data_IF_560873743235
#
_entry.id   IF_560873743235
#
_cell.length_a   1.000
_cell.length_b   1.000
_cell.length_c   1.000
_cell.angle_alpha   90.00
_cell.angle_beta   90.00
_cell.angle_gamma   90.00
#
_symmetry.space_group_name_H-M   'P 1'
#
loop_
_entity.id
_entity.type
_entity.pdbx_description
1 polymer ?
#
# COMPACT_ATOMS: atom_id res chain seq x y z
N UNK A 1 1.33 18.92 -7.72
CA UNK A 1 0.49 18.33 -7.31
C UNK A 1 -0.76 18.16 -8.11
N UNK A 2 -1.63 17.04 -8.37
CA UNK A 2 -2.97 17.01 -9.42
C UNK A 2 -3.91 16.96 -8.36
N UNK A 3 -4.82 17.07 -7.98
CA UNK A 3 -6.22 16.31 -7.45
C UNK A 3 -7.36 16.99 -8.69
N UNK A 4 -8.14 15.37 -8.61
CA UNK A 4 -9.43 15.33 -9.03
C UNK A 4 -10.71 16.63 -8.51
N UNK A 5 -11.72 16.05 -8.99
CA UNK A 5 -13.21 16.45 -8.31
C UNK A 5 -13.67 15.72 -7.23
N UNK A 6 -13.97 16.46 -6.49
CA UNK A 6 -14.60 15.51 -5.37
C UNK A 6 -13.77 14.65 -4.24
N UNK A 7 -12.09 15.35 -4.49
CA UNK A 7 -11.13 14.55 -3.48
C UNK A 7 -11.54 14.97 -2.25
N UNK A 8 -10.92 14.00 -0.78
CA UNK A 8 -10.77 14.24 0.20
C UNK A 8 -9.74 13.99 1.14
N UNK A 9 -8.82 15.12 1.43
CA UNK A 9 -7.57 14.71 1.93
C UNK A 9 -7.70 15.32 3.72
N UNK A 10 -8.01 13.92 4.28
CA UNK A 10 -8.18 14.03 5.62
C UNK A 10 -6.58 14.77 6.45
N UNK A 11 -6.63 15.00 7.64
CA UNK A 11 -5.70 15.45 8.30
C UNK A 11 -4.70 14.14 8.35
N UNK A 12 -2.95 14.47 8.72
CA UNK A 12 -1.68 13.94 8.90
C UNK A 12 -1.76 13.08 7.52
N UNK A 13 -2.18 14.05 7.03
CA UNK A 13 -1.55 13.33 5.44
C UNK A 13 -0.48 14.00 4.59
N UNK A 14 0.11 13.48 3.99
CA UNK A 14 1.38 14.05 3.47
C UNK A 14 2.02 13.74 2.20
N UNK A 15 2.37 14.76 1.33
CA UNK A 15 2.67 14.00 -0.11
C UNK A 15 3.89 14.72 -0.72
N UNK A 16 5.32 13.73 -1.21
CA UNK A 16 6.51 13.92 -1.22
C UNK A 16 6.84 15.23 -2.64
N UNK A 17 5.81 14.96 -3.52
CA UNK A 17 5.63 15.74 -5.00
C UNK A 17 5.33 14.89 -5.83
N UNK A 18 5.08 16.05 -7.09
CA UNK A 18 4.52 15.06 -8.31
C UNK A 18 3.73 14.08 -8.23
N UNK A 19 2.66 14.05 -6.94
CA UNK A 19 1.48 13.07 -7.00
C UNK A 19 0.33 13.63 -7.24
N UNK A 20 -0.51 12.81 -7.74
CA UNK A 20 -2.28 12.94 -8.79
C UNK A 20 -2.68 12.02 -7.90
N UNK A 21 -4.24 12.51 -7.41
CA UNK A 21 -5.01 11.63 -6.57
C UNK A 21 -6.95 12.25 -7.84
N UNK A 22 -6.91 11.19 -8.27
CA UNK A 22 -8.31 10.75 -8.93
C UNK A 22 -9.38 11.23 -7.84
N UNK A 23 -10.52 11.12 -9.49
CA UNK A 23 -11.69 11.65 -9.04
C UNK A 23 -12.22 11.03 -7.70
N UNK A 24 -13.60 11.66 -6.83
CA UNK A 24 -13.90 10.59 -5.64
C UNK A 24 -12.92 10.09 -4.90
N UNK A 25 -11.75 10.31 -5.07
CA UNK A 25 -11.08 9.42 -3.82
C UNK A 25 -10.63 10.36 -2.56
N UNK A 26 -10.60 9.35 -1.22
CA UNK A 26 -10.78 9.37 0.27
C UNK A 26 -9.17 8.82 0.22
N UNK A 27 -8.29 10.20 0.53
CA UNK A 27 -6.97 9.97 1.34
C UNK A 27 -6.61 10.79 2.81
N UNK A 28 -6.72 9.56 3.86
CA UNK A 28 -6.93 10.05 5.40
C UNK A 28 -5.38 9.45 6.31
N UNK A 29 -4.88 10.46 6.82
CA UNK A 29 -3.58 9.79 7.75
C UNK A 29 -2.87 9.17 6.78
N UNK A 30 -2.42 9.46 5.95
CA UNK A 30 -1.26 8.62 5.16
C UNK A 30 -0.35 9.12 4.72
N UNK A 31 0.72 8.67 4.03
CA UNK A 31 2.33 9.36 3.50
C UNK A 31 2.34 8.73 1.71
N UNK A 32 2.19 9.74 0.71
CA UNK A 32 2.39 9.16 -0.17
C UNK A 32 3.66 9.66 -0.98
N UNK A 33 4.72 8.57 -1.17
CA UNK A 33 5.98 9.02 -1.74
C UNK A 33 6.05 9.68 -3.52
N UNK A 34 6.74 10.45 -3.42
CA UNK A 34 7.08 11.50 -4.62
C UNK A 34 6.84 10.60 -5.88
N UNK A 35 6.23 10.90 -6.86
CA UNK A 35 5.64 10.45 -8.09
C UNK A 35 4.50 9.43 -8.31
N UNK A 36 4.01 9.03 -6.99
CA UNK A 36 3.11 8.07 -7.05
C UNK A 36 1.91 9.05 -6.88
N UNK A 37 0.89 8.01 -7.49
CA UNK A 37 -0.16 8.44 -8.03
C UNK A 37 -1.98 7.48 -7.32
N UNK A 38 -2.74 7.93 -7.37
CA UNK A 38 -3.70 7.27 -7.11
C UNK A 38 -4.94 7.45 -8.12
N UNK A 39 -5.89 6.04 -8.43
CA UNK A 39 -6.51 6.78 -9.53
C UNK A 39 -8.20 7.27 -8.52
N UNK A 40 -8.81 7.25 -9.68
CA UNK A 40 -10.37 7.76 -9.10
C UNK A 40 -11.04 6.49 -8.34
N UNK A 41 -11.79 7.45 -7.10
CA UNK A 41 -13.00 6.13 -6.23
C UNK A 41 -11.84 5.28 -5.24
N UNK A 42 -10.44 5.62 -5.13
CA UNK A 42 -10.00 4.87 -4.00
C UNK A 42 -10.28 5.31 -3.03
N UNK A 43 -10.41 4.93 -1.81
CA UNK A 43 -10.44 4.72 -0.19
C UNK A 43 -9.33 4.81 0.39
N UNK A 44 -8.23 5.37 0.32
CA UNK A 44 -6.68 4.99 1.65
C UNK A 44 -6.09 6.01 3.05
N UNK A 45 -6.41 4.78 3.87
CA UNK A 45 -6.23 4.99 5.09
C UNK A 45 -5.32 4.62 5.43
N UNK A 46 -4.73 5.30 6.70
CA UNK A 46 -3.26 4.77 7.61
C UNK A 46 -2.73 4.23 6.77
N UNK A 47 -1.70 4.10 5.79
CA UNK A 47 -1.26 4.16 4.50
C UNK A 47 -0.13 4.65 4.44
N UNK A 48 1.22 4.40 4.24
CA UNK A 48 2.25 4.97 3.41
C UNK A 48 2.51 3.78 2.30
N UNK A 49 2.48 5.46 1.38
CA UNK A 49 2.69 4.78 0.14
C UNK A 49 3.97 5.14 -0.65
N UNK A 50 4.84 4.19 -1.21
CA UNK A 50 6.22 4.72 -1.23
C UNK A 50 6.20 5.36 -2.70
N UNK A 51 7.37 5.79 -3.60
CA UNK A 51 7.77 6.50 -4.63
C UNK A 51 7.46 5.78 -5.65
N UNK A 52 6.96 6.55 -7.00
CA UNK A 52 6.57 5.68 -8.11
C UNK A 52 5.58 4.62 -8.45
N UNK A 53 4.61 4.74 -6.99
CA UNK A 53 3.58 3.93 -7.19
C UNK A 53 2.38 4.31 -7.78
N UNK A 54 1.67 2.92 -8.37
CA UNK A 54 0.64 3.40 -9.03
C UNK A 54 -0.54 2.80 -8.36
N UNK A 55 -1.58 3.44 -8.20
CA UNK A 55 -2.69 2.92 -7.18
C UNK A 55 -4.23 2.72 -8.03
N UNK A 56 -4.46 1.73 -8.38
CA UNK A 56 -5.71 1.76 -9.49
C UNK A 56 -7.26 2.82 -8.99
N UNK A 57 -8.28 2.12 -9.79
CA UNK A 57 -9.14 2.53 -8.95
C UNK A 57 -10.14 2.25 -8.27
N UNK A 58 -10.43 2.93 -7.04
CA UNK A 58 -11.52 1.64 -6.11
C UNK A 58 -10.49 1.00 -5.45
N UNK A 59 -9.44 1.25 -5.18
CA UNK A 59 -8.68 0.78 -3.83
C UNK A 59 -8.87 0.99 -2.53
N UNK A 60 -9.75 -0.27 -1.91
CA UNK A 60 -10.06 0.02 -0.19
C UNK A 60 -9.29 -0.72 0.83
N UNK A 61 -8.66 0.38 1.58
CA UNK A 61 -8.33 -0.09 3.10
C UNK A 61 -9.25 -1.26 3.51
N UNK A 62 -9.13 -1.82 4.45
CA UNK A 62 -9.87 -3.08 5.06
C UNK A 62 -9.50 -2.59 6.50
N UNK A 63 -10.35 -2.18 7.48
CA UNK A 63 -10.08 -1.89 8.75
C UNK A 63 -10.62 -2.94 9.83
N UNK A 64 -10.27 -3.16 11.18
CA UNK A 64 -11.11 -3.51 12.11
C UNK A 64 -11.47 -5.60 11.63
N UNK A 65 -11.31 -5.82 12.60
CA UNK A 65 -11.85 -7.41 13.17
C UNK A 65 -12.62 -7.58 14.33
N UNK A 66 -13.26 -8.63 14.15
CA UNK A 66 -14.42 -9.18 14.82
C UNK A 66 -14.05 -10.22 15.73
N UNK A 67 -14.41 -10.82 16.73
CA UNK A 67 -13.92 -12.45 17.33
C UNK A 67 -14.81 -13.06 16.14
N UNK A 68 -14.18 -14.43 15.81
CA UNK A 68 -15.18 -15.10 15.08
C UNK A 68 -14.73 -16.54 15.73
N UNK A 69 -14.23 -16.87 16.50
CA UNK A 69 -14.26 -18.17 16.85
C UNK A 69 -14.62 -18.22 17.91
N UNK A 70 -14.42 -17.59 19.64
CA UNK A 70 -14.47 -18.14 20.88
C UNK A 70 -15.66 -17.31 21.47
N UNK A 71 -16.07 -16.11 20.86
CA UNK A 71 -17.37 -15.10 21.12
C UNK A 71 -18.20 -15.25 21.05
N UNK A 72 -19.38 -15.55 21.93
CA UNK A 72 -21.11 -15.53 21.34
C UNK A 72 -21.27 -14.78 20.55
N UNK A 73 -20.85 -13.04 20.44
CA UNK A 73 -21.50 -12.25 19.90
C UNK A 73 -19.84 -11.14 19.19
N UNK A 74 -20.66 -11.43 17.72
CA UNK A 74 -19.23 -10.89 16.99
C UNK A 74 -19.78 -9.15 17.39
N UNK A 75 -20.94 -8.88 17.86
CA UNK A 75 -21.36 -7.09 18.04
C UNK A 75 -19.70 -6.16 18.78
N UNK A 76 -19.68 -5.11 18.61
CA UNK A 76 -18.67 -4.64 19.45
C UNK A 76 -18.92 -3.83 21.12
N UNK A 77 -19.69 -3.96 21.50
CA UNK A 77 -20.37 -3.55 22.71
C UNK A 77 -20.09 -4.63 23.02
N UNK A 78 -19.50 -5.65 22.84
CA UNK A 78 -19.36 -7.13 23.72
C UNK A 78 -17.34 -7.32 23.88
N UNK A 79 -17.05 -6.62 23.52
CA UNK A 79 -15.25 -6.48 23.36
C UNK A 79 -15.05 -5.48 22.89
N UNK A 80 -15.01 -4.20 22.90
CA UNK A 80 -14.58 -2.96 22.75
C UNK A 80 -14.76 -1.87 23.40
N UNK A 81 -14.18 -1.02 24.38
CA UNK A 81 -14.27 0.00 25.19
C UNK A 81 -14.71 1.02 24.14
N UNK A 82 -14.34 1.57 22.49
CA UNK A 82 -14.40 2.39 22.16
C UNK A 82 -16.45 2.84 21.55
N UNK A 83 -17.20 2.63 22.36
CA UNK A 83 -18.27 2.92 22.15
C UNK A 83 -18.93 3.66 20.91
N UNK A 84 -18.33 2.66 19.71
CA UNK A 84 -18.42 3.09 18.55
C UNK A 84 -19.91 3.19 18.12
N UNK A 85 -21.13 3.08 18.73
CA UNK A 85 -22.33 2.75 18.64
C UNK A 85 -22.86 3.29 19.72
N UNK A 86 -22.28 4.49 20.70
CA UNK A 86 -22.93 4.83 22.10
C UNK A 86 -22.77 3.71 23.16
N UNK A 87 -22.60 2.84 22.98
CA UNK A 87 -23.02 1.60 24.12
C UNK A 87 -21.84 0.39 23.95
N UNK A 88 -20.83 0.24 25.16
CA UNK A 88 -20.10 -0.71 25.61
C UNK A 88 -20.83 -1.40 26.80
N UNK A 89 -21.27 -2.66 26.58
CA UNK A 89 -21.11 -3.24 27.84
C UNK A 89 -20.03 -4.50 28.60
N UNK A 90 -19.25 -3.46 27.74
CA UNK A 90 -17.48 -4.16 28.70
C UNK A 90 -17.06 -3.21 29.24
N UNK A 91 -16.22 -3.06 30.21
CA UNK A 91 -15.35 -2.22 31.19
C UNK A 91 -13.76 -2.53 30.44
N UNK A 92 -13.34 -3.41 29.42
CA UNK A 92 -12.08 -3.75 29.58
C UNK A 92 -12.00 -4.32 27.91
N UNK A 93 -10.89 -3.86 27.40
CA UNK A 93 -10.86 -4.32 26.03
C UNK A 93 -10.70 -6.02 25.93
N UNK A 94 -11.88 -6.47 25.26
CA UNK A 94 -11.65 -7.96 25.41
C UNK A 94 -11.29 -8.38 23.65
N UNK A 95 -11.07 -7.50 23.08
CA UNK A 95 -10.15 -7.88 21.50
C UNK A 95 -9.49 -7.59 20.74
N UNK A 96 -8.83 -7.72 20.42
CA UNK A 96 -7.64 -6.96 19.39
C UNK A 96 -8.40 -6.67 18.29
N UNK A 97 -8.82 -5.15 18.12
CA UNK A 97 -9.75 -5.11 17.08
C UNK A 97 -8.84 -4.49 15.49
N UNK A 98 -8.17 -4.14 15.85
CA UNK A 98 -6.83 -2.74 14.95
C UNK A 98 -5.48 -3.94 14.97
N UNK A 99 -4.76 -3.85 13.89
CA UNK A 99 -3.66 -4.31 13.68
C UNK A 99 -2.47 -3.09 14.34
N UNK A 100 -1.16 -3.68 14.66
CA UNK A 100 -0.22 -2.63 15.24
C UNK A 100 -0.12 -1.98 13.73
N UNK A 101 0.45 -0.61 14.16
CA UNK A 101 1.16 -0.32 12.90
C UNK A 101 2.56 -0.78 12.30
N UNK A 102 2.79 -0.64 10.88
CA UNK A 102 3.56 -1.91 10.25
C UNK A 102 5.08 -0.56 9.89
N UNK A 103 4.85 0.83 10.25
CA UNK A 103 6.21 1.60 9.89
C UNK A 103 6.83 2.11 11.21
N UNK A 104 8.01 2.37 11.34
CA UNK A 104 8.82 2.24 12.73
C UNK A 104 8.42 3.86 13.21
N UNK A 105 7.76 4.75 12.70
CA UNK A 105 7.47 5.60 13.49
C UNK A 105 5.58 5.51 14.30
N UNK A 106 5.12 4.38 14.09
CA UNK A 106 3.84 3.58 14.79
C UNK A 106 3.23 4.87 14.23
N UNK A 107 3.12 4.91 12.68
CA UNK A 107 1.35 6.08 11.89
C UNK A 107 0.52 5.23 10.82
N UNK A 108 1.24 4.12 10.38
CA UNK A 108 0.67 3.72 9.54
C UNK A 108 0.78 2.00 9.46
N UNK A 109 -0.56 1.41 9.08
CA UNK A 109 -0.60 -0.16 9.24
C UNK A 109 -0.96 -1.02 7.64
N UNK A 110 -0.48 -0.27 7.23
CA UNK A 110 -0.67 -0.65 5.70
C UNK A 110 0.15 0.11 4.89
N UNK A 111 1.37 -0.75 4.58
CA UNK A 111 2.37 -0.11 3.67
C UNK A 111 2.99 -0.81 2.78
N UNK A 112 2.87 0.22 1.52
CA UNK A 112 3.01 -0.02 0.12
C UNK A 112 4.56 0.53 -0.02
N UNK A 113 5.24 0.04 -0.85
CA UNK A 113 6.48 -0.02 -1.04
C UNK A 113 6.95 0.66 -2.53
N UNK A 114 7.70 1.18 -3.16
CA UNK A 114 8.17 1.79 -4.30
C UNK A 114 7.89 1.43 -5.38
N UNK A 115 7.69 1.86 -6.75
CA UNK A 115 7.97 0.87 -8.03
C UNK A 115 6.62 -0.14 -7.73
N UNK A 116 5.35 0.11 -6.70
CA UNK A 116 4.31 -0.84 -6.40
C UNK A 116 3.60 -0.37 -7.91
N UNK A 117 2.56 -1.35 -8.22
CA UNK A 117 1.14 -1.25 -8.97
C UNK A 117 0.08 -2.40 -8.72
N UNK A 118 -0.66 -1.49 -8.40
CA UNK A 118 -2.33 -1.76 -7.96
C UNK A 118 -3.29 -1.85 -8.64
N UNK A 119 -3.55 -3.25 -9.11
CA UNK A 119 -4.89 -2.96 -10.31
C UNK A 119 -6.96 -2.63 -9.43
N UNK A 120 -7.42 -2.48 -10.12
CA UNK A 120 -8.34 -1.89 -10.08
C UNK A 120 -9.02 -2.60 -9.05
N UNK A 121 -10.35 -2.39 -8.34
CA UNK A 121 -10.77 -2.76 -7.05
C UNK A 121 -10.02 -3.74 -6.33
N UNK A 122 -9.06 -3.95 -5.80
CA UNK A 122 -8.12 -4.24 -5.02
C UNK A 122 -8.62 -4.09 -3.50
N UNK A 123 -8.66 -4.92 -2.51
CA UNK A 123 -9.13 -4.69 -1.21
C UNK A 123 -7.82 -4.94 -0.41
N UNK A 124 -7.13 -4.21 0.45
CA UNK A 124 -6.13 -4.11 1.22
C UNK A 124 -6.72 -3.96 2.54
N UNK A 125 -6.01 -5.47 3.35
CA UNK A 125 -6.40 -5.63 4.71
C UNK A 125 -5.30 -5.01 5.31
N UNK A 126 -5.50 -4.47 6.58
CA UNK A 126 -5.45 -3.80 7.77
C UNK A 126 -3.93 -4.79 8.03
N UNK A 127 -2.54 -4.33 8.46
CA UNK A 127 -1.83 -5.01 8.80
C UNK A 127 -1.03 -5.73 8.20
N UNK A 128 -0.73 -5.26 6.97
CA UNK A 128 0.14 -5.61 6.00
C UNK A 128 1.20 -5.03 5.16
N UNK A 129 2.04 -5.30 4.92
CA UNK A 129 2.99 -5.12 4.04
C UNK A 129 3.21 -5.39 2.82
N UNK A 130 3.45 -4.70 1.82
CA UNK A 130 3.54 -4.94 0.07
C UNK A 130 4.46 -4.37 -0.41
N UNK A 131 5.93 -5.36 -0.34
CA UNK A 131 7.40 -4.87 -0.84
C UNK A 131 7.74 -4.21 -2.21
N UNK A 132 8.45 -3.59 -2.38
CA UNK A 132 9.21 -2.77 -3.42
C UNK A 132 9.14 -3.02 -4.74
N UNK A 133 8.17 -2.61 -5.90
CA UNK A 133 8.26 -3.39 -7.37
C UNK A 133 6.98 -4.33 -6.92
N UNK A 134 6.19 -4.69 -5.91
CA UNK A 134 5.10 -5.97 -6.70
C UNK A 134 4.26 -5.22 -7.54
N UNK A 135 3.37 -6.62 -7.61
CA UNK A 135 2.08 -5.87 -8.92
C UNK A 135 0.66 -6.59 -8.06
N UNK A 136 0.03 -6.14 -8.04
CA UNK A 136 -1.58 -6.63 -6.89
C UNK A 136 -2.26 -6.93 -8.21
N UNK A 137 -3.01 -7.87 -8.65
CA UNK A 137 -3.55 -7.72 -9.77
C UNK A 137 -5.05 -7.61 -9.45
N UNK A 138 -6.08 -6.99 -10.58
CA UNK A 138 -6.99 -6.07 -10.06
C UNK A 138 -8.04 -7.59 -9.54
N UNK A 139 -9.51 -6.94 -8.53
CA UNK A 139 -10.17 -7.79 -7.99
C UNK A 139 -9.27 -8.62 -6.75
N UNK A 140 -8.33 -8.32 -6.58
CA UNK A 140 -7.34 -9.49 -5.52
C UNK A 140 -8.15 -8.66 -4.12
N UNK A 141 -7.85 -9.44 -2.97
CA UNK A 141 -8.01 -9.37 -1.28
C UNK A 141 -6.56 -9.71 -1.06
N UNK A 142 -5.81 -8.69 -0.48
CA UNK A 142 -4.51 -8.81 0.13
C UNK A 142 -4.97 -9.00 1.35
N UNK A 143 -4.64 -10.05 1.77
CA UNK A 143 -4.79 -10.32 3.58
C UNK A 143 -3.45 -10.23 4.49
N UNK A 144 -2.17 -10.59 3.67
CA UNK A 144 -0.65 -11.32 3.98
C UNK A 144 0.45 -10.69 3.59
N UNK A 145 1.25 -9.94 4.36
CA UNK A 145 2.54 -9.37 3.33
C UNK A 145 2.88 -9.95 1.84
N UNK A 146 3.45 -9.22 1.21
CA UNK A 146 3.54 -9.46 -0.28
C UNK A 146 5.31 -8.95 -0.40
N UNK A 147 5.89 -10.56 -0.36
CA UNK A 147 7.32 -9.92 -1.10
C UNK A 147 8.11 -9.46 -2.35
N UNK A 148 8.91 -8.54 -2.18
CA UNK A 148 9.70 -7.31 -3.04
C UNK A 148 9.13 -8.03 -4.98
N UNK A 149 8.98 -7.36 -5.48
CA UNK A 149 8.89 -8.05 -6.69
C UNK A 149 7.59 -9.74 -7.26
N UNK A 150 7.00 -9.12 -6.40
CA UNK A 150 5.58 -10.66 -6.57
C UNK A 150 4.83 -9.73 -7.35
N UNK A 151 3.74 -11.07 -8.08
CA UNK A 151 2.87 -10.57 -8.77
C UNK A 151 1.92 -11.45 -8.10
N UNK A 152 0.96 -10.76 -7.12
CA UNK A 152 0.08 -11.65 -6.54
C UNK A 152 -1.51 -11.30 -7.21
N UNK A 153 -2.74 -12.58 -6.73
CA UNK A 153 -3.88 -11.79 -7.49
C UNK A 153 -4.40 -13.31 -6.77
N UNK A 154 -6.13 -13.01 -6.73
CA UNK A 154 -7.10 -13.53 -6.35
C UNK A 154 -8.12 -13.35 -5.11
N UNK A 155 -8.89 -14.22 -4.35
CA UNK A 155 -9.43 -13.64 -3.50
C UNK A 155 -9.29 -14.79 -2.46
N UNK A 156 -8.39 -15.31 -1.40
CA UNK A 156 -7.56 -14.21 -0.96
C UNK A 156 -6.55 -14.41 -1.51
N UNK A 157 -5.45 -13.08 -2.14
CA UNK A 157 -4.91 -12.90 -2.99
C UNK A 157 -3.22 -13.98 -3.04
N UNK A 158 -2.54 -14.56 -3.29
CA UNK A 158 -2.13 -15.95 -3.59
C UNK A 158 -0.62 -15.31 -4.59
N UNK A 159 0.14 -15.98 -4.37
CA UNK A 159 1.52 -15.43 -5.38
C UNK A 159 1.37 -15.97 -6.81
N UNK A 160 1.18 -15.80 -7.98
CA UNK A 160 0.87 -15.61 -9.44
C UNK A 160 2.43 -16.16 -9.46
N UNK A 161 3.66 -15.17 -9.75
CA UNK A 161 4.80 -15.41 -10.23
C UNK A 161 5.77 -14.39 -9.71
N UNK A 162 6.70 -14.65 -9.53
CA UNK A 162 7.92 -13.31 -9.55
C UNK A 162 7.95 -12.25 -10.71
N UNK A 163 8.07 -11.13 -10.64
CA UNK A 163 8.81 -10.19 -11.98
C UNK A 163 9.86 -10.30 -12.31
N UNK A 164 11.05 -10.93 -11.92
CA UNK A 164 12.46 -11.06 -12.29
C UNK A 164 13.09 -12.32 -11.52
N UNK A 165 14.17 -12.79 -12.17
CA UNK A 165 14.74 -13.20 -11.52
C UNK A 165 15.48 -12.74 -10.18
N UNK A 166 15.80 -13.65 -9.67
CA UNK A 166 16.96 -13.39 -8.09
C UNK A 166 18.00 -12.42 -8.16
N UNK A 167 18.61 -12.51 -9.32
CA UNK A 167 19.69 -11.42 -9.40
C UNK A 167 19.23 -10.32 -10.07
N UNK A 168 18.41 -10.48 -10.76
CA UNK A 168 17.79 -9.04 -10.84
C UNK A 168 17.22 -8.29 -9.94
N UNK A 169 16.45 -9.44 -9.31
CA UNK A 169 15.73 -8.16 -8.01
C UNK A 169 16.23 -7.85 -7.01
N UNK A 170 17.68 -8.94 -6.35
CA UNK A 170 18.50 -8.39 -5.85
C UNK A 170 19.34 -6.72 -6.20
N UNK A 171 19.98 -6.87 -7.58
CA UNK A 171 20.24 -6.02 -7.98
C UNK A 171 19.20 -4.48 -8.20
N UNK A 172 17.70 -4.56 -8.42
CA UNK A 172 17.25 -3.61 -8.13
C UNK A 172 17.07 -3.15 -6.50
N UNK A 173 16.73 -4.23 -5.46
CA UNK A 173 16.67 -3.69 -4.04
C UNK A 173 18.04 -2.76 -3.76
N UNK A 174 18.81 -3.45 -4.26
CA UNK A 174 20.26 -2.58 -3.59
C UNK A 174 20.39 -1.21 -4.50
N UNK A 175 19.96 -1.12 -5.70
CA UNK A 175 19.90 0.05 -6.10
C UNK A 175 18.97 1.13 -5.70
N UNK A 176 17.96 0.70 -4.95
CA UNK A 176 16.98 1.54 -4.90
C UNK A 176 16.87 2.77 -5.88
N UNK A 177 16.42 2.50 -6.98
CA UNK A 177 16.77 3.75 -7.78
C UNK A 177 15.54 4.76 -7.97
N UNK A 178 14.28 4.62 -7.23
CA UNK A 178 13.50 5.58 -6.26
C UNK A 178 13.75 6.45 -5.64
N UNK A 179 14.75 6.10 -4.93
CA UNK A 179 15.66 6.99 -3.84
C UNK A 179 17.07 7.81 -4.39
N UNK A 180 17.16 7.93 -5.62
CA UNK A 180 18.36 8.60 -6.74
C UNK A 180 17.14 10.06 -6.99
N UNK A 181 18.53 11.21 -7.36
CA UNK A 181 18.17 12.17 -7.45
C UNK A 181 17.45 12.07 -8.79
N UNK A 182 15.85 13.65 -9.17
CA UNK A 182 15.80 12.83 -10.41
C UNK A 182 16.60 13.26 -11.35
N UNK A 183 17.37 14.11 -11.44
CA UNK A 183 18.41 14.31 -12.58
C UNK A 183 19.29 12.62 -12.84
N UNK A 184 19.89 12.05 -11.95
CA UNK A 184 19.82 11.07 -11.97
C UNK A 184 18.69 9.61 -13.14
N UNK A 185 18.10 9.62 -12.72
CA UNK A 185 16.45 9.20 -13.07
C UNK A 185 16.52 9.29 -14.28
N UNK A 186 16.37 10.96 -14.69
CA UNK A 186 16.11 11.32 -16.16
C UNK A 186 17.34 11.13 -16.66
N UNK A 187 18.47 10.94 -16.84
CA UNK A 187 19.74 10.75 -17.63
C UNK A 187 19.23 9.20 -17.76
N UNK A 188 19.21 8.26 -16.80
CA UNK A 188 19.04 6.96 -16.95
C UNK A 188 17.69 6.24 -17.30
N UNK A 189 16.77 6.83 -17.51
CA UNK A 189 15.11 6.56 -18.14
C UNK A 189 14.96 5.69 -19.64
N UNK A 190 15.99 6.15 -20.45
CA UNK A 190 15.96 5.44 -21.42
C UNK A 190 16.43 4.23 -21.16
N UNK A 191 16.81 3.57 -20.57
CA UNK A 191 17.36 1.98 -20.12
C UNK A 191 16.70 1.39 -18.71
N UNK A 192 15.25 2.02 -18.64
CA UNK A 192 14.53 1.64 -17.50
C UNK A 192 13.14 0.23 -18.56
N UNK A 193 13.66 0.17 -19.49
CA UNK A 193 12.78 -0.48 -20.04
C UNK A 193 13.14 -2.08 -19.90
N UNK A 194 14.32 -2.25 -19.56
CA UNK A 194 15.25 -3.86 -19.44
C UNK A 194 15.95 -3.27 -18.23
N UNK A 195 15.69 -4.13 -17.16
CA UNK A 195 16.84 -4.21 -16.24
C UNK A 195 18.66 -4.36 -16.14
N UNK A 196 18.73 -5.39 -17.82
CA UNK A 196 20.00 -5.67 -17.96
C UNK A 196 20.67 -4.41 -18.81
N UNK A 197 19.33 -3.92 -19.77
CA UNK A 197 20.25 -2.64 -20.49
C UNK A 197 20.91 -1.38 -19.26
N UNK A 198 20.31 -1.32 -18.05
CA UNK A 198 20.46 -0.54 -16.86
C UNK A 198 21.68 -1.06 -16.08
N UNK A 199 21.37 -2.51 -15.65
CA UNK A 199 23.07 -2.98 -15.59
C UNK A 199 24.07 -2.69 -15.80
N UNK A 200 24.29 -3.05 -17.52
CA UNK A 200 25.09 -2.64 -18.63
C UNK A 200 25.65 -1.31 -18.05
N UNK A 201 25.17 -0.30 -18.73
CA UNK A 201 24.95 0.86 -18.45
C UNK A 201 25.61 1.41 -17.06
N UNK A 202 25.23 0.88 -15.95
CA UNK A 202 25.69 1.39 -14.92
C UNK A 202 27.06 0.00 -14.25
N UNK A 203 27.68 -0.74 -15.52
CA UNK A 203 28.37 -1.34 -15.60
C UNK A 203 28.73 -2.93 -14.40
N UNK A 204 27.28 -3.05 -14.15
CA UNK A 204 26.82 -4.19 -13.33
C UNK A 204 27.27 -5.46 -14.14
N UNK A 205 27.20 -6.01 -15.15
CA UNK A 205 27.33 -6.52 -16.47
C UNK A 205 28.31 -6.25 -17.68
#
# INVERSE_FOLDING_TARGET
>A
MRFGRNVFIGYSTYFEGYNSIGNKSSVVSSRIGYGSYIAEGSTISKTEIGRFSSIGPNVNCIFGKHPAETFVSTHPAFFSTRKEIALSLVVEQRFKEFADPRDKEGKYSIIIGNDVWIGANVSLMEGIVIGDGSIIAANAIVTKDVAPYSIMGGVPAKLIKKRFKEEEEAFLLQLQWWDKPLSWISEHAIFFDDVRKLQKNLGYV
#
